data_IF_362379528452
#
_entry.id   IF_362379528452
#
_cell.length_a   1.000
_cell.length_b   1.000
_cell.length_c   1.000
_cell.angle_alpha   90.00
_cell.angle_beta   90.00
_cell.angle_gamma   90.00
#
_symmetry.space_group_name_H-M   'P 1'
#
loop_
_entity.id
_entity.type
_entity.pdbx_description
1 polymer ?
#
# COMPACT_ATOMS: atom_id res chain seq x y z
N UNK A 1 -13.42 -64.88 -45.67
CA UNK A 1 -12.23 -64.10 -45.73
C UNK A 1 -13.18 -62.95 -44.88
N UNK A 2 -12.50 -62.98 -43.40
CA UNK A 2 -13.36 -62.02 -42.49
C UNK A 2 -12.16 -60.64 -42.50
N UNK A 3 -12.48 -59.63 -42.44
CA UNK A 3 -11.52 -58.16 -42.39
C UNK A 3 -11.75 -57.49 -41.16
N UNK A 4 -10.75 -57.73 -40.31
CA UNK A 4 -10.66 -57.10 -39.16
C UNK A 4 -10.20 -55.56 -39.18
N UNK A 5 -10.70 -55.03 -38.86
CA UNK A 5 -10.73 -53.15 -39.19
C UNK A 5 -9.98 -52.52 -37.79
N UNK A 6 -8.90 -52.23 -37.67
CA UNK A 6 -8.12 -51.47 -36.56
C UNK A 6 -8.66 -50.49 -36.86
N UNK A 7 -9.10 -49.61 -36.19
CA UNK A 7 -8.83 -47.92 -35.59
C UNK A 7 -7.85 -47.92 -35.03
N UNK A 8 -7.21 -46.77 -35.80
CA UNK A 8 -5.42 -46.19 -34.83
C UNK A 8 -6.02 -45.14 -34.26
N UNK A 9 -6.26 -44.49 -32.98
CA UNK A 9 -6.53 -42.99 -32.93
C UNK A 9 -5.17 -42.27 -32.84
N UNK A 10 -4.74 -41.53 -33.44
CA UNK A 10 -3.97 -40.53 -33.19
C UNK A 10 -3.57 -39.30 -32.21
N UNK A 11 -3.52 -39.51 -30.52
CA UNK A 11 -3.61 -38.31 -29.69
C UNK A 11 -2.43 -37.25 -30.58
N UNK A 12 -2.63 -36.17 -30.95
CA UNK A 12 -2.21 -34.71 -31.26
C UNK A 12 -1.84 -34.42 -29.63
N UNK A 13 -0.53 -33.86 -29.05
CA UNK A 13 -0.23 -33.42 -27.88
C UNK A 13 -0.48 -31.79 -28.61
N UNK A 14 -1.99 -31.22 -28.22
CA UNK A 14 -2.13 -29.87 -28.14
C UNK A 14 -1.02 -28.95 -27.22
N UNK A 15 -0.01 -28.84 -27.35
CA UNK A 15 0.51 -27.61 -26.31
C UNK A 15 0.04 -26.10 -26.05
N UNK A 16 -0.88 -26.16 -25.27
CA UNK A 16 -1.34 -25.41 -24.56
C UNK A 16 0.16 -24.41 -24.59
N UNK A 17 -0.14 -23.24 -25.32
CA UNK A 17 0.80 -22.23 -24.71
C UNK A 17 -0.13 -21.84 -23.30
N UNK A 18 1.05 -21.26 -22.11
CA UNK A 18 0.75 -21.09 -21.32
C UNK A 18 0.45 -19.59 -21.66
N UNK A 19 -0.29 -18.70 -20.66
CA UNK A 19 -0.62 -17.28 -20.43
C UNK A 19 0.20 -16.06 -20.67
N UNK A 20 0.54 -15.61 -21.32
CA UNK A 20 1.53 -14.70 -21.94
C UNK A 20 1.85 -13.78 -20.40
N UNK A 21 3.22 -13.54 -20.34
CA UNK A 21 3.26 -12.85 -19.14
C UNK A 21 2.37 -11.52 -18.79
N UNK A 22 1.37 -11.26 -17.97
CA UNK A 22 0.67 -10.71 -17.83
C UNK A 22 1.39 -8.90 -17.61
N UNK A 23 0.86 -8.29 -19.05
CA UNK A 23 1.39 -6.71 -19.72
C UNK A 23 0.65 -6.01 -18.28
N UNK A 24 0.35 -6.56 -17.07
CA UNK A 24 -0.37 -5.37 -16.41
C UNK A 24 0.49 -5.47 -15.02
N UNK A 25 1.96 -4.65 -15.30
CA UNK A 25 2.72 -4.85 -14.34
C UNK A 25 3.32 -3.19 -14.88
N UNK A 26 3.30 -2.92 -13.44
CA UNK A 26 3.96 -1.16 -13.64
C UNK A 26 5.59 -1.80 -12.93
N UNK A 27 6.50 -1.85 -14.29
CA UNK A 27 7.93 -2.40 -13.69
C UNK A 27 8.68 -1.17 -13.67
N UNK A 28 9.79 -1.11 -13.01
CA UNK A 28 11.20 -0.47 -12.76
C UNK A 28 12.54 -1.49 -12.97
N UNK A 29 13.83 -0.99 -13.13
CA UNK A 29 15.26 -1.06 -13.14
C UNK A 29 15.76 -0.37 -12.40
N UNK A 30 15.30 0.10 -11.58
CA UNK A 30 15.80 0.95 -10.58
C UNK A 30 15.15 1.37 -9.13
N UNK A 31 15.76 1.30 -7.84
CA UNK A 31 15.12 1.54 -6.68
C UNK A 31 14.40 2.98 -6.84
N UNK A 32 13.76 3.20 -6.25
CA UNK A 32 12.58 4.71 -5.93
C UNK A 32 13.59 5.63 -5.19
N UNK A 33 14.86 5.16 -4.29
CA UNK A 33 15.31 6.13 -3.83
C UNK A 33 14.88 7.05 -2.67
N UNK A 34 15.14 8.46 -2.93
CA UNK A 34 14.55 8.89 -1.84
C UNK A 34 13.10 9.90 -2.41
N UNK A 35 12.78 9.54 -3.60
CA UNK A 35 11.47 10.60 -4.35
C UNK A 35 10.35 9.44 -4.04
N UNK A 36 8.85 9.92 -3.06
CA UNK A 36 7.96 9.15 -2.96
C UNK A 36 7.07 8.41 -4.03
N UNK A 37 6.93 10.00 -5.20
CA UNK A 37 6.17 9.71 -6.00
C UNK A 37 7.09 8.22 -7.38
N UNK A 38 8.11 7.94 -7.03
CA UNK A 38 8.91 6.60 -7.63
C UNK A 38 8.35 5.31 -6.55
N UNK A 39 7.87 5.40 -5.61
CA UNK A 39 7.29 4.21 -4.67
C UNK A 39 6.34 3.60 -5.43
N UNK A 40 5.94 2.29 -5.41
CA UNK A 40 4.56 1.54 -6.02
C UNK A 40 3.67 1.60 -4.70
N UNK A 41 2.37 1.74 -5.10
CA UNK A 41 1.46 2.04 -3.77
C UNK A 41 0.94 0.47 -3.70
N UNK A 42 0.07 0.40 -2.74
CA UNK A 42 -0.27 -1.04 -2.43
C UNK A 42 -1.50 -1.17 -1.34
N UNK A 43 -2.33 -1.71 -1.62
CA UNK A 43 -3.67 -1.25 -0.36
C UNK A 43 -4.98 -1.67 -0.23
N UNK A 44 -5.61 -2.17 0.64
CA UNK A 44 -6.91 -2.87 0.67
C UNK A 44 -8.15 -2.07 0.84
N UNK A 45 -8.39 -0.92 0.15
CA UNK A 45 -9.38 0.14 1.44
C UNK A 45 -8.63 0.87 2.71
N UNK A 46 -8.01 0.56 3.59
CA UNK A 46 -7.92 0.57 4.86
C UNK A 46 -6.66 1.24 4.84
N UNK A 47 -5.69 -0.17 4.86
CA UNK A 47 -3.92 0.13 4.95
C UNK A 47 -3.58 0.50 3.81
N UNK A 48 -2.92 1.51 3.34
CA UNK A 48 -1.86 1.93 2.39
C UNK A 48 -0.38 1.39 2.41
N UNK A 49 0.56 1.46 1.74
CA UNK A 49 1.84 1.31 1.56
C UNK A 49 2.33 1.26 0.20
N UNK A 50 3.31 2.85 0.31
CA UNK A 50 4.08 2.80 -0.64
C UNK A 50 5.74 1.79 -0.27
N UNK A 51 6.06 1.44 -1.45
CA UNK A 51 7.27 0.01 -1.22
C UNK A 51 7.85 0.89 -2.49
N UNK A 52 9.53 1.45 -1.90
CA UNK A 52 10.43 1.74 -2.35
C UNK A 52 11.29 1.10 -3.11
N UNK A 53 11.51 -0.07 -2.79
CA UNK A 53 11.85 -1.18 -3.62
C UNK A 53 13.77 -0.86 -2.98
N UNK A 54 14.22 -0.21 -2.26
CA UNK A 54 15.67 -0.16 -2.25
C UNK A 54 16.60 -1.13 -1.32
N UNK A 55 17.38 -1.20 -1.74
CA UNK A 55 18.23 -2.22 -1.73
C UNK A 55 18.65 -2.49 0.24
N UNK A 56 19.74 -1.49 0.35
CA UNK A 56 20.74 -1.09 1.87
C UNK A 56 19.33 -1.06 2.58
N UNK A 57 18.40 -0.27 2.12
CA UNK A 57 17.50 0.37 3.20
C UNK A 57 15.86 0.45 2.73
N UNK A 58 14.68 -0.71 2.38
CA UNK A 58 13.81 -0.77 2.47
C UNK A 58 12.97 0.17 3.33
N UNK A 59 12.38 0.77 2.66
CA UNK A 59 10.78 1.69 2.85
C UNK A 59 9.92 0.87 2.61
N UNK A 60 8.54 0.77 3.86
CA UNK A 60 7.23 0.80 2.94
C UNK A 60 6.62 2.02 4.57
N UNK A 61 6.29 2.83 3.43
CA UNK A 61 5.52 4.60 4.08
C UNK A 61 4.36 3.61 4.09
N UNK A 62 3.73 3.91 6.20
CA UNK A 62 2.40 3.49 6.12
C UNK A 62 1.71 4.49 6.01
N UNK A 63 0.14 3.97 5.82
CA UNK A 63 -1.24 5.02 6.00
C UNK A 63 -2.27 4.27 6.64
N UNK A 64 -3.12 4.29 7.44
CA UNK A 64 -4.35 4.12 7.61
C UNK A 64 -5.46 4.70 7.56
N UNK A 65 -6.51 5.12 6.97
CA UNK A 65 -7.25 5.76 6.07
C UNK A 65 -8.21 6.71 7.04
N UNK A 66 -8.06 6.41 8.35
CA UNK A 66 -8.80 6.94 9.61
C UNK A 66 -7.76 7.74 10.43
N UNK A 67 -6.49 8.08 10.06
CA UNK A 67 -5.31 8.54 10.93
C UNK A 67 -5.08 10.36 9.74
N UNK A 68 -6.26 11.47 10.94
CA UNK A 68 -6.32 12.40 9.99
C UNK A 68 -6.42 13.42 11.52
N UNK A 69 -5.90 14.90 11.21
CA UNK A 69 -5.56 15.61 12.56
C UNK A 69 -6.80 16.20 13.18
N UNK A 70 -6.70 16.67 14.27
CA UNK A 70 -8.20 17.37 14.87
C UNK A 70 -8.75 16.21 15.46
N UNK A 71 -9.94 16.59 15.98
CA UNK A 71 -10.97 15.61 16.69
C UNK A 71 -12.34 16.19 16.30
N UNK A 72 -13.20 15.25 16.72
CA UNK A 72 -14.57 15.69 16.26
C UNK A 72 -15.42 17.15 16.56
N UNK A 73 -15.56 17.76 15.56
CA UNK A 73 -15.67 19.24 15.49
C UNK A 73 -17.19 19.49 14.65
N UNK A 74 -16.93 21.06 14.78
CA UNK A 74 -17.91 21.37 13.76
C UNK A 74 -17.61 22.74 13.42
N UNK A 75 -17.66 23.33 11.98
CA UNK A 75 -17.12 24.11 11.42
C UNK A 75 -18.63 25.41 10.89
N UNK A 76 -19.53 25.28 11.92
CA UNK A 76 -20.85 25.93 11.56
C UNK A 76 -20.59 27.21 11.88
N UNK A 77 -20.88 28.48 10.94
CA UNK A 77 -20.94 29.72 11.29
C UNK A 77 -22.36 30.11 11.96
N UNK A 78 -22.46 30.59 12.80
CA UNK A 78 -23.89 30.66 13.22
C UNK A 78 -24.77 32.16 13.16
N UNK A 79 -23.60 33.01 12.39
CA UNK A 79 -24.28 34.01 11.44
C UNK A 79 -24.51 33.74 10.28
N UNK A 80 -24.71 32.36 9.73
CA UNK A 80 -25.07 32.23 7.91
C UNK A 80 -26.54 32.45 8.09
N UNK A 81 -26.92 31.71 9.06
CA UNK A 81 -29.02 31.32 8.59
C UNK A 81 -29.18 33.10 8.52
N UNK A 82 -28.69 34.22 9.78
CA UNK A 82 -29.28 35.58 9.65
C UNK A 82 -28.75 36.20 8.47
N UNK A 83 -27.29 35.93 8.04
CA UNK A 83 -26.76 36.87 6.76
C UNK A 83 -27.60 36.25 5.56
N UNK A 84 -27.68 34.73 5.37
CA UNK A 84 -28.51 34.17 3.91
C UNK A 84 -29.13 35.34 3.24
N UNK A 85 -30.21 35.93 3.72
CA UNK A 85 -31.10 36.98 2.74
C UNK A 85 -30.51 38.09 2.82
N UNK A 86 -29.41 38.66 3.08
CA UNK A 86 -28.88 39.87 2.68
C UNK A 86 -28.10 39.48 1.40
N UNK A 87 -27.12 38.46 1.41
CA UNK A 87 -26.40 37.62 0.38
C UNK A 87 -27.30 37.32 -0.79
N UNK A 88 -28.33 37.24 -0.94
CA UNK A 88 -29.23 36.50 -1.92
C UNK A 88 -29.72 38.20 -2.75
N UNK A 89 -30.24 38.34 -1.50
CA UNK A 89 -30.68 40.22 -2.17
C UNK A 89 -29.59 40.87 -3.09
N UNK A 90 -28.53 41.09 -2.01
CA UNK A 90 -27.25 41.43 -2.95
C UNK A 90 -26.87 40.87 -4.43
N UNK A 91 -27.20 39.63 -4.27
CA UNK A 91 -26.95 38.75 -5.83
C UNK A 91 -28.07 38.64 -6.87
N UNK A 92 -28.98 39.54 -6.40
CA UNK A 92 -30.07 39.59 -7.27
C UNK A 92 -30.25 41.33 -7.96
N UNK A 93 -29.41 41.97 -6.78
CA UNK A 93 -29.20 43.42 -7.18
C UNK A 93 -28.22 43.35 -8.10
N UNK A 94 -27.39 42.59 -8.47
CA UNK A 94 -25.96 42.70 -9.41
C UNK A 94 -24.43 42.92 -8.31
N UNK A 95 -24.84 43.49 -7.01
CA UNK A 95 -23.69 43.64 -6.09
C UNK A 95 -23.10 42.29 -5.95
N UNK A 96 -22.34 41.25 -6.63
CA UNK A 96 -21.97 40.35 -6.80
C UNK A 96 -20.71 40.32 -5.24
N UNK A 97 -19.53 41.87 -5.53
CA UNK A 97 -18.75 41.75 -4.58
C UNK A 97 -19.07 41.89 -3.34
N UNK A 98 -20.19 42.96 -2.67
CA UNK A 98 -20.56 43.01 -1.66
C UNK A 98 -21.07 41.68 -0.99
N UNK A 99 -22.01 40.99 -1.80
CA UNK A 99 -22.46 39.46 -1.56
C UNK A 99 -21.25 38.91 -1.33
N UNK A 100 -20.44 38.59 -1.92
CA UNK A 100 -19.26 37.65 -1.54
C UNK A 100 -18.71 38.36 -0.52
N UNK A 101 -18.10 39.80 -0.10
CA UNK A 101 -17.49 39.91 1.24
C UNK A 101 -18.49 39.59 1.93
N UNK A 102 -19.68 39.26 2.55
CA UNK A 102 -20.77 39.42 3.04
C UNK A 102 -20.40 38.11 3.88
N UNK A 103 -20.62 36.81 2.20
CA UNK A 103 -20.54 35.75 2.72
C UNK A 103 -19.24 34.80 3.53
N UNK A 104 -17.95 35.59 2.82
CA UNK A 104 -16.88 34.98 3.80
C UNK A 104 -16.86 36.03 5.29
N UNK A 105 -17.89 36.89 5.38
CA UNK A 105 -17.50 37.39 6.55
C UNK A 105 -18.45 36.02 7.74
N UNK A 106 -19.87 36.53 6.90
CA UNK A 106 -20.87 35.78 7.86
C UNK A 106 -21.35 34.21 7.62
N UNK A 107 -20.84 33.46 6.39
CA UNK A 107 -21.31 31.95 6.02
C UNK A 107 -20.37 31.08 6.44
N UNK A 108 -18.92 31.32 6.20
CA UNK A 108 -17.46 30.82 6.10
C UNK A 108 -16.72 30.68 7.52
N UNK A 109 -16.90 29.15 8.10
CA UNK A 109 -16.29 28.78 9.08
C UNK A 109 -15.37 29.74 9.72
N UNK A 110 -15.54 30.45 11.19
CA UNK A 110 -13.98 30.81 11.76
C UNK A 110 -13.37 30.40 12.63
N UNK A 111 -13.52 28.57 12.23
CA UNK A 111 -12.91 28.13 13.59
C UNK A 111 -12.41 26.70 12.69
N UNK A 112 -12.71 26.28 11.58
CA UNK A 112 -11.56 25.01 10.63
C UNK A 112 -12.34 25.28 9.27
N UNK A 113 -11.23 24.74 8.60
CA UNK A 113 -11.87 24.61 7.28
C UNK A 113 -11.34 22.95 6.66
N UNK A 114 -11.25 22.07 7.44
CA UNK A 114 -10.69 21.10 7.09
C UNK A 114 -9.68 20.11 7.56
N UNK A 115 -9.48 19.25 8.17
CA UNK A 115 -8.74 18.33 9.22
C UNK A 115 -7.59 17.51 7.85
N UNK A 116 -6.48 17.49 8.12
CA UNK A 116 -5.61 16.60 7.22
C UNK A 116 -5.10 15.44 7.13
N UNK A 117 -4.97 14.77 6.72
CA UNK A 117 -4.48 13.49 6.62
C UNK A 117 -3.28 12.91 6.71
N UNK A 118 -3.30 12.33 7.50
CA UNK A 118 -1.86 12.19 8.39
C UNK A 118 -1.27 10.60 7.76
N UNK A 119 0.44 10.62 7.63
CA UNK A 119 1.02 9.30 7.50
C UNK A 119 1.26 8.58 8.95
N UNK A 120 1.01 7.22 9.18
CA UNK A 120 1.66 6.70 9.77
C UNK A 120 2.98 6.72 10.34
N UNK A 121 3.68 7.14 9.57
CA UNK A 121 5.01 6.59 9.55
C UNK A 121 5.60 5.41 8.48
N UNK A 122 7.00 4.82 8.41
CA UNK A 122 7.27 4.15 8.04
C UNK A 122 7.85 2.38 8.59
N UNK A 123 8.00 1.62 8.02
CA UNK A 123 8.58 0.50 8.42
C UNK A 123 9.79 0.28 7.65
N UNK A 124 11.04 0.13 8.36
CA UNK A 124 11.92 0.27 7.37
C UNK A 124 13.04 -0.76 7.81
N UNK A 125 13.62 -1.23 6.57
CA UNK A 125 14.36 -2.77 6.77
C UNK A 125 15.89 -2.39 6.34
N UNK A 126 16.97 -2.34 7.10
CA UNK A 126 18.06 -2.17 7.10
C UNK A 126 18.74 -3.34 6.42
N UNK A 127 19.64 -3.53 5.64
CA UNK A 127 20.28 -4.75 4.95
C UNK A 127 22.00 -4.31 5.07
N UNK A 128 22.46 -4.93 5.86
CA UNK A 128 23.84 -4.77 5.47
C UNK A 128 24.89 -5.52 4.55
N UNK A 129 25.51 -5.08 4.00
CA UNK A 129 26.66 -5.43 2.86
C UNK A 129 25.87 -5.48 1.86
N UNK A 130 24.79 -4.31 0.95
CA UNK A 130 24.40 -4.99 0.14
C UNK A 130 24.54 -3.93 -0.91
N UNK A 131 25.53 -2.76 -0.79
CA UNK A 131 25.09 -1.42 -1.10
C UNK A 131 25.83 -1.42 -2.58
N UNK A 132 26.64 -3.02 -2.93
CA UNK A 132 26.55 -3.10 -4.18
C UNK A 132 25.49 -4.29 -4.92
N UNK A 133 24.59 -4.05 -5.77
CA UNK A 133 23.70 -5.12 -6.48
C UNK A 133 23.53 -5.62 -7.64
N UNK A 134 23.53 -6.20 -8.26
CA UNK A 134 23.24 -5.89 -9.64
C UNK A 134 22.16 -6.97 -10.39
N UNK A 135 21.52 -7.04 -11.38
CA UNK A 135 20.31 -7.38 -12.03
C UNK A 135 19.26 -7.09 -11.55
N UNK A 136 18.89 -5.72 -10.73
CA UNK A 136 17.67 -5.24 -10.32
C UNK A 136 16.54 -5.42 -11.29
N UNK A 137 14.81 -5.58 -9.91
CA UNK A 137 14.19 -5.97 -10.71
C UNK A 137 13.22 -4.93 -9.91
N UNK A 138 12.03 -4.14 -9.96
CA UNK A 138 10.78 -4.03 -9.09
C UNK A 138 9.70 -3.78 -10.06
N UNK A 139 8.44 -4.89 -9.68
CA UNK A 139 7.35 -4.51 -10.24
C UNK A 139 6.07 -4.00 -9.15
N UNK A 140 5.06 -3.79 -9.63
CA UNK A 140 3.94 -3.58 -9.03
C UNK A 140 2.63 -4.84 -9.98
N UNK A 141 2.49 -5.63 -9.92
CA UNK A 141 1.59 -6.27 -10.87
C UNK A 141 0.08 -6.07 -10.39
N UNK A 142 -0.74 -5.34 -11.16
CA UNK A 142 -1.98 -4.88 -10.77
C UNK A 142 -2.84 -6.25 -11.26
N UNK A 143 -2.26 -6.97 -12.14
CA UNK A 143 -3.42 -8.27 -12.43
C UNK A 143 -3.97 -9.04 -11.22
N UNK A 144 -2.96 -9.08 -10.09
CA UNK A 144 -2.75 -9.71 -9.06
C UNK A 144 -2.66 -9.18 -7.58
N UNK A 145 -2.31 -7.98 -7.34
CA UNK A 145 -2.41 -6.80 -6.72
C UNK A 145 -1.28 -6.67 -5.87
N UNK A 146 -0.01 -7.48 -6.01
CA UNK A 146 1.33 -7.77 -5.46
C UNK A 146 2.41 -6.99 -6.03
N UNK A 147 3.09 -6.89 -5.01
CA UNK A 147 5.04 -6.09 -5.18
C UNK A 147 5.71 -6.80 -5.28
N UNK A 148 6.89 -6.57 -6.55
CA UNK A 148 7.93 -8.11 -5.90
C UNK A 148 8.69 -6.78 -6.52
N UNK A 149 10.40 -7.30 -5.41
CA UNK A 149 11.53 -6.34 -5.81
C UNK A 149 12.67 -7.52 -6.06
N UNK A 150 13.55 -7.40 -6.78
CA UNK A 150 14.06 -8.85 -6.40
C UNK A 150 16.01 -7.87 -7.23
N UNK A 151 16.86 -8.39 -6.87
CA UNK A 151 18.65 -8.24 -6.87
C UNK A 151 19.20 -9.16 -6.64
N UNK A 152 20.58 -9.24 -6.76
CA UNK A 152 21.68 -10.07 -6.85
C UNK A 152 22.57 -8.98 -6.05
N UNK A 153 23.08 -9.55 -4.45
CA UNK A 153 24.30 -8.75 -3.92
C UNK A 153 24.82 -9.59 -3.62
N UNK A 154 26.23 -9.93 -3.72
CA UNK A 154 27.53 -10.76 -3.31
C UNK A 154 26.87 -12.46 -4.12
N UNK A 155 26.61 -12.21 -4.67
CA UNK A 155 26.31 -14.10 -6.08
C UNK A 155 25.19 -14.35 -5.15
N UNK A 156 24.15 -13.77 -4.29
CA UNK A 156 23.17 -14.25 -3.98
C UNK A 156 21.93 -13.40 -4.09
N UNK A 157 21.08 -14.03 -4.71
CA UNK A 157 20.03 -13.76 -5.43
C UNK A 157 18.49 -13.37 -4.26
N UNK A 158 18.15 -12.16 -3.49
CA UNK A 158 17.05 -11.89 -2.79
C UNK A 158 15.89 -11.00 -3.22
N UNK A 159 15.06 -11.97 -3.27
CA UNK A 159 13.47 -11.71 -3.22
C UNK A 159 12.73 -11.12 -2.50
N UNK A 160 11.74 -9.92 -2.49
CA UNK A 160 10.91 -9.21 -1.64
C UNK A 160 9.46 -9.42 -2.41
N UNK A 161 8.73 -10.14 -1.66
CA UNK A 161 6.47 -9.52 -2.36
C UNK A 161 6.21 -9.06 -1.22
N UNK A 162 5.39 -8.21 -1.44
CA UNK A 162 4.32 -7.41 -0.58
C UNK A 162 3.35 -7.43 -1.04
N UNK A 163 1.90 -7.41 -0.29
CA UNK A 163 0.75 -7.50 -0.86
C UNK A 163 0.06 -7.28 0.51
N UNK A 164 -0.70 -5.87 0.44
CA UNK A 164 -2.16 -5.51 1.16
C UNK A 164 -3.20 -6.39 1.31
N UNK A 165 -3.49 -7.36 2.46
CA UNK A 165 -4.33 -8.23 2.18
C UNK A 165 -5.84 -7.81 2.37
N UNK A 166 -7.16 -8.11 1.26
CA UNK A 166 -7.91 -7.92 1.17
C UNK A 166 -8.81 -8.60 2.14
N UNK A 167 -8.21 -10.42 2.43
CA UNK A 167 -8.75 -10.86 2.90
C UNK A 167 -8.80 -10.91 4.24
N UNK A 168 -7.18 -10.37 5.21
CA UNK A 168 -6.49 -10.78 6.31
C UNK A 168 -6.52 -9.31 6.84
N UNK A 169 -6.85 -7.80 6.43
CA UNK A 169 -6.64 -6.93 6.42
C UNK A 169 -4.80 -6.26 7.20
N UNK A 170 -4.15 -6.76 6.79
CA UNK A 170 -2.61 -6.30 7.24
C UNK A 170 -1.71 -6.35 5.37
N UNK A 171 -0.56 -5.59 5.96
CA UNK A 171 0.61 -5.37 4.87
C UNK A 171 1.35 -6.60 4.92
N UNK A 172 1.57 -7.59 4.10
CA UNK A 172 2.09 -9.16 4.35
C UNK A 172 3.32 -8.97 3.73
N UNK A 173 4.97 -9.60 3.76
CA UNK A 173 6.09 -8.95 3.25
C UNK A 173 6.97 -9.88 3.55
N UNK A 174 7.01 -10.86 2.02
CA UNK A 174 7.99 -12.14 2.45
C UNK A 174 9.50 -11.38 1.78
N UNK A 175 10.22 -11.42 2.66
CA UNK A 175 12.24 -11.89 2.38
C UNK A 175 12.47 -13.40 1.94
N UNK A 176 13.20 -13.65 0.83
CA UNK A 176 13.58 -14.97 0.59
C UNK A 176 14.44 -14.76 -0.04
N UNK A 177 15.73 -15.70 -0.53
CA UNK A 177 16.90 -15.70 -1.01
C UNK A 177 17.12 -17.30 -1.67
N UNK A 178 17.55 -17.07 -2.97
CA UNK A 178 18.74 -18.44 -3.53
C UNK A 178 19.15 -19.43 -2.59
N UNK A 179 19.74 -18.56 -1.87
CA UNK A 179 20.73 -19.56 -1.19
C UNK A 179 19.95 -19.49 0.28
N UNK A 180 20.19 -20.53 1.59
CA UNK A 180 19.86 -20.70 3.16
C UNK A 180 21.13 -19.50 3.85
N UNK A 181 20.12 -19.27 4.97
CA UNK A 181 20.75 -18.26 5.56
C UNK A 181 21.75 -17.44 5.42
N UNK A 182 20.95 -16.60 4.12
CA UNK A 182 21.74 -15.16 3.90
C UNK A 182 20.05 -13.82 4.08
N UNK A 183 19.45 -14.13 4.63
CA UNK A 183 18.74 -12.34 5.15
C UNK A 183 19.10 -12.44 6.70
N UNK A 184 19.76 -11.49 6.59
CA UNK A 184 20.12 -10.73 7.63
C UNK A 184 19.52 -9.26 8.00
N UNK A 185 18.74 -8.64 8.35
CA UNK A 185 18.68 -7.05 8.60
C UNK A 185 17.78 -6.54 9.89
N UNK A 186 18.07 -5.35 10.09
CA UNK A 186 17.46 -4.43 11.04
C UNK A 186 16.21 -3.92 10.94
N UNK A 187 14.63 -4.34 11.29
CA UNK A 187 13.76 -3.82 11.37
C UNK A 187 13.41 -2.92 12.41
N UNK A 188 12.89 -1.78 11.76
CA UNK A 188 12.27 -0.35 13.13
C UNK A 188 11.23 0.34 12.55
N UNK A 189 10.06 1.18 13.23
CA UNK A 189 9.33 1.84 12.82
C UNK A 189 9.97 3.46 12.72
N UNK A 190 9.61 4.39 11.97
CA UNK A 190 9.98 5.83 12.15
C UNK A 190 8.37 6.18 11.84
N UNK A 191 8.65 7.49 12.35
CA UNK A 191 6.78 8.47 12.36
C UNK A 191 7.38 9.86 12.27
N UNK A 192 6.72 10.88 11.56
CA UNK A 192 6.60 12.24 11.54
C UNK A 192 5.77 12.85 13.04
N UNK A 193 4.98 12.41 13.40
CA UNK A 193 4.47 12.37 14.60
C UNK A 193 5.35 12.60 15.69
N UNK A 194 4.35 13.71 16.26
CA UNK A 194 5.50 14.29 18.19
C UNK A 194 5.34 13.14 18.87
N UNK A 195 6.15 12.93 19.46
CA UNK A 195 6.69 11.92 20.45
C UNK A 195 6.24 10.09 20.17
N UNK A 196 6.34 10.22 19.08
CA UNK A 196 5.87 8.81 18.53
C UNK A 196 6.52 7.62 19.58
N UNK A 197 5.79 7.02 20.32
CA UNK A 197 6.15 5.74 21.01
C UNK A 197 6.67 4.42 20.27
N UNK A 198 7.84 3.97 19.99
CA UNK A 198 8.56 3.00 19.14
C UNK A 198 8.84 1.50 20.67
N UNK A 199 8.61 0.45 20.72
CA UNK A 199 9.01 -0.58 21.68
C UNK A 199 8.50 -1.99 20.60
N UNK A 200 9.76 -2.47 20.97
CA UNK A 200 10.12 -3.92 20.74
C UNK A 200 9.38 -4.64 21.68
N UNK A 201 8.91 -5.40 21.97
CA UNK A 201 8.06 -6.10 22.96
C UNK A 201 8.95 -7.34 23.06
N UNK A 202 8.99 -8.23 21.87
CA UNK A 202 9.85 -9.29 22.31
C UNK A 202 10.41 -9.37 20.41
N UNK A 203 11.11 -10.68 20.68
CA UNK A 203 12.37 -10.99 19.26
C UNK A 203 11.77 -11.13 18.12
N UNK A 204 10.15 -10.95 18.12
CA UNK A 204 9.06 -10.83 16.71
C UNK A 204 8.47 -9.88 16.81
N UNK A 205 8.22 -8.79 17.63
CA UNK A 205 7.06 -8.17 17.88
C UNK A 205 7.37 -6.75 17.77
N UNK A 206 7.01 -5.93 16.96
CA UNK A 206 7.49 -4.37 17.51
C UNK A 206 6.06 -3.61 17.13
N UNK A 207 6.41 -2.48 18.23
CA UNK A 207 4.63 -1.63 17.99
C UNK A 207 5.18 0.00 17.74
N UNK A 208 4.87 0.41 17.28
CA UNK A 208 4.57 2.00 16.94
C UNK A 208 3.25 2.60 17.65
N UNK A 209 2.66 3.66 18.27
CA UNK A 209 1.52 4.67 19.06
C UNK A 209 2.38 5.86 18.38
N UNK A 210 0.82 6.47 18.10
CA UNK A 210 1.25 8.10 17.96
C UNK A 210 -0.17 8.55 17.70
N UNK A 211 -0.13 10.02 18.08
CA UNK A 211 -1.20 10.50 18.39
C UNK A 211 -1.21 11.99 17.21
N UNK A 212 -2.21 11.93 16.51
CA UNK A 212 -2.29 12.93 15.30
C UNK A 212 -2.00 14.26 15.50
N UNK A 213 -1.61 15.31 14.83
CA UNK A 213 -1.59 16.55 15.61
C UNK A 213 -2.88 17.29 15.47
N UNK A 214 -2.37 18.65 16.52
CA UNK A 214 -3.45 19.76 16.14
C UNK A 214 -3.35 20.11 15.03
N UNK A 215 -4.25 20.79 14.32
CA UNK A 215 -4.63 21.56 13.08
C UNK A 215 -5.91 22.60 12.90
N UNK A 216 -5.64 23.95 12.56
CA UNK A 216 -6.43 25.23 12.92
C UNK A 216 -7.12 25.15 14.89
N UNK A 217 -6.17 25.10 15.54
CA UNK A 217 -6.82 25.03 16.78
C UNK A 217 -7.72 23.78 17.54
N UNK A 218 -7.70 22.89 16.36
CA UNK A 218 -8.53 21.74 16.60
C UNK A 218 -7.53 20.48 17.38
N UNK A 219 -7.85 20.26 18.17
CA UNK A 219 -6.58 19.25 19.15
C UNK A 219 -6.64 17.93 18.79
N UNK A 220 -6.07 17.31 18.21
CA UNK A 220 -5.53 16.19 17.70
C UNK A 220 -6.03 15.46 19.05
N UNK A 221 -6.98 14.22 18.15
CA UNK A 221 -6.90 13.38 19.37
C UNK A 221 -7.03 11.56 18.70
N UNK A 222 -6.87 11.72 17.27
CA UNK A 222 -6.65 10.31 17.05
C UNK A 222 -5.66 9.43 17.39
N UNK A 223 -5.74 8.33 18.25
CA UNK A 223 -4.55 7.94 18.02
C UNK A 223 -4.33 6.55 17.37
N UNK A 224 -2.70 6.11 17.07
CA UNK A 224 -2.98 5.10 16.15
C UNK A 224 -2.26 3.82 16.66
N UNK A 225 -2.13 2.46 16.32
CA UNK A 225 -1.04 1.40 16.44
C UNK A 225 -0.50 0.63 15.18
N UNK A 226 0.47 0.84 15.03
CA UNK A 226 1.13 0.50 14.13
C UNK A 226 1.89 -1.02 14.86
N UNK A 227 1.39 -2.75 14.58
CA UNK A 227 2.34 -3.39 14.72
C UNK A 227 2.85 -4.41 13.82
N UNK A 228 3.90 -4.75 13.96
CA UNK A 228 4.54 -5.72 13.25
C UNK A 228 5.07 -6.74 13.89
N UNK A 229 5.13 -8.12 13.78
CA UNK A 229 5.07 -9.44 13.83
C UNK A 229 5.92 -10.41 12.57
N UNK A 230 6.72 -10.86 12.92
CA UNK A 230 7.41 -11.79 11.77
C UNK A 230 7.66 -13.27 12.71
N UNK A 231 7.55 -13.68 11.19
CA UNK A 231 7.66 -15.34 11.78
C UNK A 231 9.51 -15.77 10.45
N UNK A 232 10.12 -16.36 11.25
CA UNK A 232 11.25 -16.72 10.65
C UNK A 232 11.20 -18.53 10.46
N UNK A 233 12.20 -18.75 9.22
CA UNK A 233 12.43 -19.79 9.30
C UNK A 233 13.85 -20.06 9.06
N UNK A 234 14.66 -20.32 10.01
CA UNK A 234 15.72 -20.82 10.54
C UNK A 234 16.36 -20.05 10.56
N UNK A 235 17.79 -19.14 11.51
CA UNK A 235 17.99 -18.10 11.75
C UNK A 235 17.61 -17.98 13.06
N UNK A 236 18.17 -16.63 13.68
CA UNK A 236 17.60 -16.06 14.62
C UNK A 236 17.62 -14.35 14.72
N UNK A 237 16.15 -14.47 15.28
CA UNK A 237 16.08 -12.97 15.97
C UNK A 237 16.09 -12.82 17.28
N UNK A 238 16.48 -10.91 17.01
CA UNK A 238 16.41 -10.74 18.42
C UNK A 238 16.20 -9.47 18.82
N UNK A 239 15.53 -8.61 19.72
CA UNK A 239 15.35 -7.24 20.04
C UNK A 239 16.32 -6.97 20.19
N UNK A 240 16.27 -5.32 19.44
CA UNK A 240 17.74 -4.63 20.46
C UNK A 240 16.92 -3.11 20.31
N UNK A 241 16.79 -2.31 21.58
CA UNK A 241 15.79 -1.49 22.46
C UNK A 241 14.86 -1.26 21.33
N UNK A 242 14.65 -0.35 20.46
CA UNK A 242 13.18 0.28 19.90
C UNK A 242 13.41 -0.53 18.36
N UNK A 243 14.50 -1.58 17.89
CA UNK A 243 14.35 -2.34 16.77
C UNK A 243 14.51 -4.03 16.65
N UNK A 244 14.11 -5.02 15.74
CA UNK A 244 14.55 -6.09 15.59
C UNK A 244 15.50 -6.59 15.36
N UNK A 245 16.33 -7.62 15.19
CA UNK A 245 17.74 -7.56 14.14
C UNK A 245 16.94 -9.18 14.08
N UNK A 246 17.29 -9.77 12.80
CA UNK A 246 17.24 -11.06 12.29
C UNK A 246 18.51 -11.79 11.65
N UNK A 247 18.79 -12.47 11.73
CA UNK A 247 20.08 -13.07 11.55
C UNK A 247 20.26 -14.43 10.68
N UNK A 248 21.17 -14.59 9.92
CA UNK A 248 21.11 -15.87 9.16
C UNK A 248 20.06 -16.49 8.91
N UNK A 249 18.44 -15.92 8.52
CA UNK A 249 17.01 -16.52 8.11
C UNK A 249 17.50 -16.94 6.73
N UNK A 250 16.37 -18.03 6.07
CA UNK A 250 16.71 -18.99 5.17
C UNK A 250 15.17 -17.54 4.14
N UNK A 251 14.13 -17.55 4.92
CA UNK A 251 13.10 -17.22 4.85
C UNK A 251 12.11 -15.77 6.14
N UNK A 252 11.64 -15.21 5.73
CA UNK A 252 11.07 -14.06 6.73
C UNK A 252 9.61 -13.61 6.24
N UNK A 253 8.72 -13.38 6.95
CA UNK A 253 7.33 -13.09 6.83
C UNK A 253 7.07 -12.37 7.69
N UNK A 254 7.18 -11.08 7.36
CA UNK A 254 6.72 -9.92 8.22
C UNK A 254 5.25 -9.57 7.68
N UNK A 255 4.29 -9.47 8.87
CA UNK A 255 2.66 -9.05 9.23
C UNK A 255 2.61 -7.55 9.68
N UNK A 256 2.08 -6.42 8.76
CA UNK A 256 1.98 -5.19 9.97
C UNK A 256 0.14 -4.80 9.93
N UNK A 257 0.09 -5.22 10.96
CA UNK A 257 -1.40 -4.38 11.11
C UNK A 257 -1.26 -3.48 12.03
N UNK A 258 -2.02 -2.31 11.21
CA UNK A 258 -2.55 -0.81 12.06
C UNK A 258 -3.67 -0.65 12.38
N UNK A 259 -4.36 0.18 13.54
CA UNK A 259 -5.54 0.28 13.71
C UNK A 259 -5.13 1.89 14.35
N UNK A 260 -6.98 2.84 14.34
CA UNK A 260 -7.00 3.44 15.05
C UNK A 260 -7.74 3.54 16.46
N UNK A 261 -7.95 4.15 17.10
CA UNK A 261 -9.41 4.51 18.04
C UNK A 261 -10.37 5.32 17.49
N UNK A 262 -10.47 5.96 16.20
CA UNK A 262 -11.99 5.71 15.19
C UNK A 262 -12.92 5.42 15.33
N UNK A 263 -13.93 5.19 15.74
CA UNK A 263 -15.08 5.19 15.26
C UNK A 263 -16.22 5.15 14.91
N UNK A 264 -15.93 6.46 14.62
CA UNK A 264 -17.22 7.20 13.97
C UNK A 264 -16.43 9.14 13.80
N UNK A 265 -17.55 9.61 12.69
CA UNK A 265 -16.89 11.19 13.12
C UNK A 265 -17.48 11.76 14.36
N UNK A 266 -17.75 11.20 15.33
CA UNK A 266 -18.36 11.67 16.92
C UNK A 266 -17.48 10.63 17.77
N UNK A 267 -16.96 9.96 17.38
CA UNK A 267 -16.95 8.96 18.90
C UNK A 267 -15.26 8.36 17.89
N UNK A 268 -14.26 8.69 19.18
CA UNK A 268 -12.60 8.65 19.06
C UNK A 268 -12.32 7.82 20.35
N UNK A 269 -13.60 6.87 21.16
CA UNK A 269 -13.15 5.62 22.36
C UNK A 269 -13.08 4.33 21.70
N UNK A 270 -12.52 3.90 20.77
CA UNK A 270 -12.22 2.76 20.01
C UNK A 270 -10.27 2.55 20.68
N UNK A 271 -10.07 1.10 20.90
CA UNK A 271 -8.98 0.92 21.01
C UNK A 271 -7.89 0.68 19.97
N UNK A 272 -7.26 1.29 19.47
CA UNK A 272 -6.40 1.21 18.63
C UNK A 272 -5.36 -0.15 18.73
N UNK A 273 -4.87 -0.40 19.72
CA UNK A 273 -3.83 -1.69 20.20
C UNK A 273 -4.55 -3.00 19.75
N UNK A 274 -5.61 -2.83 20.66
CA UNK A 274 -6.70 -4.09 21.30
C UNK A 274 -7.17 -4.46 19.01
N UNK A 275 -7.42 -3.54 18.39
CA UNK A 275 -7.81 -3.69 17.13
C UNK A 275 -6.73 -4.21 15.87
N UNK A 276 -5.66 -3.44 16.09
CA UNK A 276 -4.33 -3.68 15.49
C UNK A 276 -4.10 -5.21 15.84
N UNK A 277 -3.84 -5.50 16.87
CA UNK A 277 -3.66 -6.96 17.49
C UNK A 277 -4.89 -8.00 16.81
N UNK A 278 -6.23 -7.87 17.14
CA UNK A 278 -7.17 -8.95 16.71
C UNK A 278 -7.00 -9.53 15.17
N UNK A 279 -6.59 -7.97 13.88
CA UNK A 279 -6.18 -8.21 12.56
C UNK A 279 -5.02 -8.69 12.75
N UNK A 280 -4.36 -8.40 12.97
CA UNK A 280 -2.48 -9.38 13.39
C UNK A 280 -2.75 -10.81 13.26
N UNK A 281 -3.51 -11.40 14.57
CA UNK A 281 -3.47 -12.50 15.26
C UNK A 281 -4.56 -13.34 14.22
N UNK A 282 -5.31 -13.36 13.51
CA UNK A 282 -5.97 -13.55 12.36
C UNK A 282 -5.31 -14.28 11.25
N UNK A 283 -4.34 -12.91 10.63
CA UNK A 283 -3.37 -13.58 9.92
C UNK A 283 -2.17 -14.05 10.33
N UNK A 284 -1.62 -13.80 11.52
CA UNK A 284 -0.58 -14.48 11.68
C UNK A 284 -0.86 -16.21 11.81
N UNK A 285 -1.71 -16.44 12.04
CA UNK A 285 -2.37 -18.20 12.12
C UNK A 285 -2.05 -18.80 10.46
N UNK A 286 -1.68 -17.86 9.76
CA UNK A 286 -1.67 -18.68 8.33
C UNK A 286 -0.47 -18.46 7.83
N UNK A 287 -0.22 -19.60 6.62
CA UNK A 287 1.05 -19.50 5.69
C UNK A 287 1.03 -18.47 4.81
N UNK A 288 2.13 -17.75 4.43
CA UNK A 288 2.53 -17.14 3.41
C UNK A 288 1.58 -17.53 2.13
N UNK A 289 1.84 -18.67 1.56
CA UNK A 289 1.01 -19.44 0.49
C UNK A 289 -0.17 -19.60 0.28
N UNK A 290 -0.90 -19.30 1.71
CA UNK A 290 -2.20 -19.42 1.80
C UNK A 290 -3.08 -17.80 1.88
N UNK A 291 -2.15 -17.12 2.53
CA UNK A 291 -2.27 -15.43 2.71
C UNK A 291 -2.50 -14.85 1.28
N UNK A 292 -1.34 -15.40 0.46
CA UNK A 292 -1.51 -14.62 -1.16
C UNK A 292 -2.43 -15.50 -1.90
N UNK A 293 -3.01 -16.47 -1.36
CA UNK A 293 -3.67 -17.00 -2.54
C UNK A 293 -4.81 -16.63 -2.11
N UNK A 294 -5.81 -16.06 -0.59
CA UNK A 294 -6.81 -15.46 -0.32
C UNK A 294 -6.86 -14.41 -0.51
N UNK A 295 -6.22 -13.71 -0.68
CA UNK A 295 -5.47 -12.45 -0.76
C UNK A 295 -6.33 -12.05 -2.52
N UNK A 296 -5.58 -12.90 -3.50
CA UNK A 296 -5.82 -12.59 -5.10
C UNK A 296 -6.99 -13.26 -5.64
N UNK A 297 -7.04 -13.98 -4.98
CA UNK A 297 -8.89 -14.87 -5.24
C UNK A 297 -9.90 -13.04 -4.69
N UNK A 298 -9.69 -12.75 -3.57
CA UNK A 298 -10.68 -11.53 -3.65
C UNK A 298 -10.71 -10.30 -4.36
N UNK A 299 -9.18 -10.15 -4.73
CA UNK A 299 -8.52 -9.29 -5.56
C UNK A 299 -9.30 -9.06 -6.77
N UNK A 300 -9.15 -10.28 -7.08
CA UNK A 300 -9.44 -10.75 -8.79
C UNK A 300 -10.73 -10.90 -8.94
N UNK A 301 -12.16 -11.03 -8.06
CA UNK A 301 -13.15 -11.26 -7.88
C UNK A 301 -13.90 -9.52 -8.65
N UNK A 302 -12.96 -8.49 -8.41
CA UNK A 302 -13.45 -7.16 -8.57
C UNK A 302 -12.40 -7.49 -9.47
N UNK A 303 -11.03 -7.22 -9.99
CA UNK A 303 -10.33 -6.80 -11.04
C UNK A 303 -10.51 -7.64 -12.39
N UNK A 304 -10.91 -8.73 -12.07
CA UNK A 304 -11.01 -9.25 -13.69
C UNK A 304 -12.77 -8.90 -14.36
N UNK A 305 -13.35 -8.30 -13.50
CA UNK A 305 -14.55 -7.60 -14.31
C UNK A 305 -15.02 -7.20 -15.92
N UNK A 306 -13.70 -6.86 -15.66
CA UNK A 306 -13.15 -5.86 -17.17
C UNK A 306 -12.06 -6.12 -17.41
N UNK A 307 -12.13 -6.38 -18.78
CA UNK A 307 -10.44 -6.36 -19.39
C UNK A 307 -10.60 -5.43 -21.05
N UNK A 308 -9.40 -5.34 -21.07
CA UNK A 308 -9.03 -4.11 -21.80
C UNK A 308 -7.98 -4.44 -22.95
N UNK A 309 -7.59 -4.67 -24.28
CA UNK A 309 -6.95 -4.97 -24.93
C UNK A 309 -6.90 -4.31 -26.27
N UNK A 310 -6.02 -3.36 -26.14
CA UNK A 310 -5.58 -2.76 -27.45
C UNK A 310 -4.74 -2.97 -28.31
N UNK A 311 -3.76 -4.46 -28.31
CA UNK A 311 -2.64 -4.82 -28.40
C UNK A 311 -1.59 -4.32 -28.11
N UNK A 312 -0.04 -4.88 -28.49
CA UNK A 312 1.28 -4.63 -27.85
C UNK A 312 1.90 -4.20 -28.68
N UNK A 313 3.14 -3.50 -28.77
CA UNK A 313 4.28 -3.39 -29.01
C UNK A 313 5.59 -3.55 -29.19
N UNK A 314 7.15 -3.49 -29.48
CA UNK A 314 7.58 -3.41 -28.62
C UNK A 314 8.20 -2.97 -27.55
N UNK A 315 7.62 -1.56 -27.65
CA UNK A 315 7.46 -0.90 -26.61
C UNK A 315 7.07 -1.46 -24.84
N UNK A 316 6.18 -2.18 -25.12
CA UNK A 316 5.74 -3.25 -23.79
C UNK A 316 7.00 -3.76 -23.28
N UNK A 317 7.99 -3.90 -24.07
CA UNK A 317 9.12 -4.47 -23.03
C UNK A 317 10.45 -3.49 -22.28
N UNK A 318 9.53 -2.21 -22.29
CA UNK A 318 10.92 -0.91 -21.92
C UNK A 318 9.85 -0.99 -20.54
N UNK A 319 10.75 -0.64 -19.43
CA UNK A 319 10.03 0.02 -17.97
C UNK A 319 9.14 1.34 -18.13
N UNK A 320 8.50 1.10 -17.24
CA UNK A 320 7.35 2.11 -16.90
C UNK A 320 7.60 3.33 -17.02
N UNK A 321 8.51 3.97 -16.89
CA UNK A 321 9.26 5.37 -17.12
C UNK A 321 9.82 5.41 -18.28
N UNK A 322 10.82 4.71 -19.08
CA UNK A 322 10.55 4.40 -20.20
C UNK A 322 9.68 4.92 -21.45
N UNK A 323 8.75 4.18 -20.59
CA UNK A 323 7.39 3.77 -21.59
C UNK A 323 6.28 5.76 -21.63
N UNK A 324 6.53 5.57 -20.73
CA UNK A 324 5.44 7.37 -19.96
C UNK A 324 6.74 8.25 -20.82
N UNK A 325 8.14 8.68 -20.63
CA UNK A 325 8.89 9.41 -21.31
C UNK A 325 8.94 9.35 -23.17
N UNK A 326 8.33 8.34 -23.64
CA UNK A 326 8.65 8.07 -24.67
C UNK A 326 7.05 8.31 -25.56
N UNK A 327 6.26 8.14 -24.55
CA UNK A 327 5.01 8.15 -24.87
C UNK A 327 4.15 8.69 -26.03
N UNK A 328 4.86 10.16 -26.04
CA UNK A 328 4.25 10.95 -27.32
C UNK A 328 4.68 10.84 -28.84
N UNK A 329 5.96 9.90 -28.52
CA UNK A 329 6.70 9.61 -29.43
C UNK A 329 6.77 8.11 -30.33
N UNK A 330 6.14 7.03 -29.76
CA UNK A 330 5.63 5.73 -29.79
C UNK A 330 4.61 5.49 -29.12
N UNK A 331 3.90 4.61 -30.16
CA UNK A 331 3.06 4.34 -30.24
C UNK A 331 2.54 2.96 -29.31
N UNK A 332 2.32 2.79 -28.12
CA UNK A 332 1.89 1.79 -26.58
C UNK A 332 0.91 1.78 -26.86
N UNK A 333 -0.42 0.98 -27.26
CA UNK A 333 -1.61 1.34 -26.88
C UNK A 333 -1.41 0.03 -25.65
N UNK A 334 -0.70 -0.69 -25.52
CA UNK A 334 -0.59 -1.56 -24.05
C UNK A 334 -0.70 -0.61 -22.86
N UNK A 335 0.27 0.48 -23.18
CA UNK A 335 0.05 1.71 -21.67
C UNK A 335 -0.60 2.27 -21.87
N UNK A 336 -1.74 2.70 -22.59
CA UNK A 336 -2.88 3.00 -22.54
C UNK A 336 -3.80 2.31 -21.78
N UNK A 337 -3.89 0.56 -22.15
CA UNK A 337 -4.42 -0.22 -21.11
C UNK A 337 -4.70 -0.62 -19.58
N UNK A 338 -3.20 -0.27 -19.77
CA UNK A 338 -2.62 -0.58 -18.19
C UNK A 338 -2.61 0.89 -17.24
N UNK A 339 -3.05 1.90 -18.25
CA UNK A 339 -3.12 2.98 -17.60
C UNK A 339 -4.56 3.11 -17.24
N UNK A 340 -5.53 2.93 -17.92
CA UNK A 340 -7.13 2.53 -17.56
C UNK A 340 -7.14 1.63 -16.34
N UNK A 341 -6.62 0.14 -16.21
CA UNK A 341 -6.08 -0.73 -15.36
C UNK A 341 -6.07 -0.52 -13.75
N UNK A 342 -4.97 0.79 -14.66
CA UNK A 342 -4.26 1.05 -12.60
C UNK A 342 -5.27 1.99 -12.07
N UNK A 343 -6.23 2.54 -12.91
CA UNK A 343 -7.00 3.49 -12.39
C UNK A 343 -7.79 2.80 -11.28
N UNK A 344 -8.56 1.80 -11.91
CA UNK A 344 -9.57 0.47 -11.26
C UNK A 344 -8.03 -0.01 -10.18
N UNK A 345 -7.29 -0.51 -10.16
CA UNK A 345 -6.65 -0.82 -9.38
C UNK A 345 -6.34 0.03 -7.89
N UNK A 346 -6.58 1.13 -8.32
CA UNK A 346 -6.16 2.15 -7.38
C UNK A 346 -7.42 2.28 -6.54
N UNK A 347 -8.65 2.35 -6.94
CA UNK A 347 -10.12 2.43 -6.98
C UNK A 347 -10.26 1.03 -5.13
N UNK A 348 -10.02 0.12 -6.34
CA UNK A 348 -9.60 -1.09 -5.63
C UNK A 348 -9.28 -1.16 -4.10
N UNK A 349 -7.67 -0.75 -4.17
CA UNK A 349 -6.76 -0.60 -3.33
C UNK A 349 -7.28 0.43 -2.31
N UNK A 350 -7.84 1.42 -2.88
CA UNK A 350 -8.38 2.61 -1.66
C UNK A 350 -9.59 2.95 -1.21
N UNK A 351 -10.43 1.81 -1.78
CA UNK A 351 -12.16 1.97 -1.08
C UNK A 351 -12.20 0.63 -1.51
N UNK A 352 -12.92 0.17 0.01
CA UNK A 352 -13.47 -1.51 -0.28
C UNK A 352 -14.65 -0.71 1.04
N UNK A 353 -15.93 -1.48 0.71
CA UNK A 353 -17.01 -1.91 1.56
C UNK A 353 -16.63 -1.80 3.07
N UNK A 354 -16.64 -1.12 3.96
CA UNK A 354 -17.10 -0.79 5.73
C UNK A 354 -15.76 -0.05 5.37
N UNK A 355 -14.94 1.05 4.99
CA UNK A 355 -13.78 1.89 4.99
C UNK A 355 -12.58 1.89 4.38
#
# INVERSE_FOLDING_TARGET
MQRILYFVVYFIPFVIFAQEPSDLKLWYDEPAGEVWENALPIGNGRIGAMVYGNVSKEIFQLNEHTVWSGSPNRNDNPNALKALPEVRQLIFDGEYKAAEELANEKIISKKSQGQIFQPVGNLELTFSNQEKFEDYYRDLDIGNATSRTSYTANGVTYIREAFVSLADRVLIIKLSTDRPGKISFTANFTSPHTDPKIVAKTDHEISLWGKTSDHEGIEGKVKFNALMRMKTTNGKSVKRDNAIRVDNADEVVLMVSIASNFNSYKDLNGDEMQRAKEYLETAFAKEFPQLKAEHIKKYQNLFNRVKLDFGTTDASKLPTDERLANFRNTVDPSFVALYFQYGRYLLISSSQPGG
#
